data_IF_515760165376
#
_entry.id   IF_515760165376
#
_cell.length_a   1.000
_cell.length_b   1.000
_cell.length_c   1.000
_cell.angle_alpha   90.00
_cell.angle_beta   90.00
_cell.angle_gamma   90.00
#
_symmetry.space_group_name_H-M   'P 1'
#
loop_
_entity.id
_entity.type
_entity.pdbx_description
1 polymer ?
#
# COMPACT_ATOMS: atom_id res chain seq x y z
N UNK A 1 5.65 3.87 27.97
CA UNK A 1 6.15 5.04 26.46
C UNK A 1 7.10 4.36 26.33
N UNK A 2 7.04 4.12 24.44
CA UNK A 2 8.63 3.86 23.79
C UNK A 2 9.50 4.99 23.40
N UNK A 3 10.65 4.55 24.16
CA UNK A 3 11.54 5.78 23.60
C UNK A 3 12.62 4.81 22.78
N UNK A 4 13.26 6.15 22.49
CA UNK A 4 14.29 6.08 21.07
C UNK A 4 15.31 4.71 21.42
N UNK A 5 16.02 4.40 22.32
CA UNK A 5 16.76 2.69 22.49
C UNK A 5 15.85 1.64 22.65
N UNK A 6 14.53 1.40 22.85
CA UNK A 6 13.68 0.69 22.56
C UNK A 6 13.58 -0.03 20.70
N UNK A 7 13.30 1.48 20.52
CA UNK A 7 13.12 0.89 18.65
C UNK A 7 14.56 1.11 18.44
N UNK A 8 15.75 1.32 18.57
CA UNK A 8 16.59 1.06 18.31
C UNK A 8 17.05 -0.13 18.24
N UNK A 9 16.93 -0.91 19.50
CA UNK A 9 17.25 -2.41 19.81
C UNK A 9 16.17 -3.46 18.84
N UNK A 10 15.44 -3.07 18.53
CA UNK A 10 14.58 -3.76 17.14
C UNK A 10 15.13 -3.39 15.64
N UNK A 11 16.05 -2.38 15.72
CA UNK A 11 16.72 -2.40 13.96
C UNK A 11 17.71 -3.37 13.84
N UNK A 12 17.11 -4.37 12.76
CA UNK A 12 18.67 -5.58 12.54
C UNK A 12 19.59 -5.04 12.14
N UNK A 13 20.61 -5.55 12.72
CA UNK A 13 22.34 -4.86 12.79
C UNK A 13 22.62 -5.14 11.15
N UNK A 14 22.02 -5.20 9.91
CA UNK A 14 21.99 -4.62 8.68
C UNK A 14 20.96 -3.60 8.00
N UNK A 15 19.98 -3.46 8.72
CA UNK A 15 19.05 -2.11 8.77
C UNK A 15 19.34 -0.59 8.71
N UNK A 16 18.69 -0.08 8.68
CA UNK A 16 18.65 1.70 8.98
C UNK A 16 17.26 1.73 8.96
N UNK A 17 16.91 2.61 10.19
CA UNK A 17 15.47 3.30 9.77
C UNK A 17 15.40 4.94 9.33
N UNK A 18 15.23 5.24 8.80
CA UNK A 18 14.83 6.67 8.19
C UNK A 18 13.34 7.17 8.67
N UNK A 19 13.37 7.63 9.52
CA UNK A 19 11.89 8.92 9.89
C UNK A 19 11.90 10.09 9.31
N UNK A 20 11.04 10.22 8.07
CA UNK A 20 10.85 11.52 7.65
C UNK A 20 9.41 11.97 7.67
N UNK A 21 9.89 13.46 7.68
CA UNK A 21 8.81 14.34 8.77
C UNK A 21 8.53 15.02 7.90
N UNK A 22 7.27 15.87 7.51
CA UNK A 22 6.85 16.98 7.38
C UNK A 22 6.87 18.42 8.15
N UNK A 23 7.59 19.49 8.55
CA UNK A 23 7.91 20.29 9.49
C UNK A 23 7.64 21.37 8.97
N UNK A 24 7.11 22.02 9.87
CA UNK A 24 6.81 23.79 9.85
C UNK A 24 7.71 24.28 11.20
N UNK A 25 9.09 25.24 10.81
CA UNK A 25 9.96 25.63 11.42
C UNK A 25 9.28 26.75 11.65
N UNK A 26 9.66 27.21 13.04
CA UNK A 26 9.60 28.31 13.48
C UNK A 26 10.19 29.32 14.10
N UNK A 27 10.55 30.42 13.93
CA UNK A 27 11.77 31.30 14.78
C UNK A 27 11.73 31.29 16.46
N UNK A 28 12.44 30.98 16.23
CA UNK A 28 12.30 31.26 18.80
C UNK A 28 12.30 32.95 18.74
N UNK A 29 12.75 33.28 18.01
CA UNK A 29 13.06 34.87 18.32
C UNK A 29 11.70 35.52 18.47
N UNK A 30 10.61 34.96 17.23
CA UNK A 30 9.35 35.87 16.52
C UNK A 30 8.53 35.45 17.05
N UNK A 31 7.93 34.67 17.89
CA UNK A 31 7.11 33.79 18.47
C UNK A 31 5.84 34.16 18.71
N UNK A 32 5.64 35.30 18.90
CA UNK A 32 4.63 36.11 19.24
C UNK A 32 3.81 37.14 17.60
N UNK A 33 4.73 36.49 16.36
CA UNK A 33 4.28 37.19 15.16
C UNK A 33 3.33 36.02 14.12
N UNK A 34 2.42 36.09 13.34
CA UNK A 34 1.86 35.37 12.84
C UNK A 34 3.13 34.82 11.66
N UNK A 35 3.73 35.93 11.03
CA UNK A 35 4.93 35.70 10.30
C UNK A 35 6.10 35.27 10.85
N UNK A 36 6.19 34.52 11.78
CA UNK A 36 7.01 33.98 12.54
C UNK A 36 7.14 32.19 11.77
N UNK A 37 5.95 31.52 10.66
CA UNK A 37 6.35 30.39 10.39
C UNK A 37 7.31 30.56 8.76
N UNK A 38 8.30 29.81 8.74
CA UNK A 38 9.22 29.73 7.97
C UNK A 38 8.29 28.82 7.10
N UNK A 39 8.44 28.47 5.51
CA UNK A 39 7.97 27.30 4.82
C UNK A 39 8.59 25.89 5.38
N UNK A 40 7.29 24.92 5.42
CA UNK A 40 7.50 24.00 5.81
C UNK A 40 8.44 23.38 4.67
N UNK A 41 9.17 22.23 5.75
CA UNK A 41 10.31 21.05 5.03
C UNK A 41 9.87 19.76 5.11
N UNK A 42 11.09 19.02 4.33
CA UNK A 42 11.17 17.80 4.62
C UNK A 42 12.42 17.32 5.86
N UNK A 43 11.72 16.89 6.36
CA UNK A 43 13.48 16.37 7.59
C UNK A 43 13.55 14.92 7.41
N UNK A 44 14.66 14.53 7.91
CA UNK A 44 14.92 13.23 8.33
C UNK A 44 15.54 12.75 9.53
N UNK A 45 15.94 11.65 10.24
CA UNK A 45 16.29 11.25 11.40
C UNK A 45 16.81 9.65 10.76
N UNK A 46 18.12 9.50 10.62
CA UNK A 46 18.93 8.31 10.46
C UNK A 46 19.10 7.35 11.82
N UNK A 47 18.20 6.67 11.96
CA UNK A 47 18.42 6.09 13.13
C UNK A 47 18.84 4.79 13.21
N UNK A 48 20.16 4.34 13.46
CA UNK A 48 21.09 2.94 13.75
C UNK A 48 20.55 1.90 14.66
N UNK A 49 20.91 0.81 14.52
CA UNK A 49 20.65 -0.02 15.99
C UNK A 49 21.78 0.47 16.93
N UNK A 50 20.99 -0.11 18.19
CA UNK A 50 21.74 0.56 19.34
C UNK A 50 23.69 0.71 19.56
N UNK A 51 24.03 -0.49 18.82
CA UNK A 51 25.68 -0.63 18.72
C UNK A 51 26.25 0.26 17.50
N UNK A 52 25.13 0.74 16.57
CA UNK A 52 25.71 1.93 15.51
C UNK A 52 26.34 3.30 16.04
N UNK A 53 26.49 4.06 15.15
CA UNK A 53 26.66 5.68 15.27
C UNK A 53 25.19 6.21 16.00
N UNK A 54 25.70 7.47 16.77
CA UNK A 54 24.07 8.07 16.93
C UNK A 54 23.44 8.65 15.90
N UNK A 55 22.36 8.73 16.41
CA UNK A 55 21.17 9.66 15.10
C UNK A 55 21.43 10.37 14.40
N UNK A 56 21.29 10.60 12.74
CA UNK A 56 21.76 11.41 12.43
C UNK A 56 20.52 12.50 11.84
N UNK A 57 21.14 13.81 11.80
CA UNK A 57 19.63 14.62 11.33
C UNK A 57 19.84 15.13 9.85
N UNK A 58 19.02 15.52 8.80
CA UNK A 58 19.13 15.14 7.32
C UNK A 58 17.92 16.49 7.14
N UNK A 59 18.46 17.58 6.89
CA UNK A 59 16.88 18.55 6.20
C UNK A 59 16.68 17.83 4.86
N UNK A 60 15.92 17.54 4.34
CA UNK A 60 15.47 17.60 2.39
C UNK A 60 15.02 18.78 1.56
N UNK A 61 14.85 19.40 2.32
CA UNK A 61 14.36 20.96 1.59
C UNK A 61 13.04 21.42 1.83
N UNK A 62 12.32 22.16 1.22
CA UNK A 62 11.20 23.12 0.88
C UNK A 62 9.81 21.60 0.85
N UNK A 63 9.30 21.55 1.11
CA UNK A 63 8.14 20.62 1.39
C UNK A 63 7.57 21.22 -0.22
N UNK A 64 6.62 22.32 -0.05
CA UNK A 64 6.27 22.41 -1.42
C UNK A 64 6.39 22.26 -2.64
N UNK A 65 8.46 22.09 -2.75
CA UNK A 65 9.21 21.80 -3.88
C UNK A 65 9.00 20.01 -4.02
N UNK A 66 9.42 19.45 -3.13
CA UNK A 66 9.23 18.25 -2.86
C UNK A 66 8.28 17.39 -3.13
N UNK A 67 7.08 17.97 -3.20
CA UNK A 67 5.72 17.76 -3.53
C UNK A 67 5.13 18.01 -4.85
N UNK A 68 5.70 18.78 -5.34
CA UNK A 68 6.29 19.17 -7.15
C UNK A 68 6.74 17.87 -7.75
N UNK A 69 8.20 17.24 -7.34
CA UNK A 69 8.62 16.67 -7.58
C UNK A 69 7.92 15.36 -7.92
N UNK A 70 7.50 14.57 -6.34
CA UNK A 70 6.45 13.59 -6.78
C UNK A 70 5.29 13.67 -7.43
N UNK A 71 4.22 14.47 -7.27
CA UNK A 71 3.47 14.60 -8.32
C UNK A 71 3.90 14.73 -9.94
N UNK A 72 4.67 15.36 -9.54
CA UNK A 72 5.68 14.89 -11.33
C UNK A 72 5.96 13.69 -11.91
N UNK A 73 6.25 12.94 -10.74
CA UNK A 73 6.78 11.89 -10.88
C UNK A 73 5.52 10.51 -11.10
N UNK A 74 4.74 11.05 -10.15
CA UNK A 74 3.33 10.12 -10.30
C UNK A 74 2.60 10.11 -11.48
N UNK A 75 2.50 11.59 -12.10
CA UNK A 75 1.46 11.64 -13.13
C UNK A 75 2.21 11.31 -14.65
N UNK A 76 3.50 11.23 -14.42
CA UNK A 76 4.66 10.34 -15.73
C UNK A 76 4.03 8.14 -15.48
N UNK A 77 4.22 8.11 -14.38
CA UNK A 77 3.33 6.92 -14.28
C UNK A 77 2.56 6.20 -14.41
N UNK A 78 1.90 7.42 -14.38
CA UNK A 78 0.35 7.15 -14.83
C UNK A 78 -0.09 7.40 -16.00
N UNK A 79 0.76 8.04 -16.89
CA UNK A 79 0.72 8.19 -18.25
C UNK A 79 1.32 7.02 -19.19
N UNK A 80 1.77 6.30 -18.34
CA UNK A 80 3.30 5.36 -18.87
C UNK A 80 1.93 4.20 -20.17
N UNK A 81 1.24 3.88 -19.57
CA UNK A 81 0.43 3.02 -20.11
C UNK A 81 0.24 3.74 -21.84
N UNK A 82 0.05 5.00 -21.98
CA UNK A 82 -0.30 5.50 -22.98
C UNK A 82 1.11 5.77 -24.08
N UNK A 83 2.06 6.53 -22.95
CA UNK A 83 3.38 6.77 -23.74
C UNK A 83 4.33 5.01 -24.27
N UNK A 84 4.28 4.12 -23.85
CA UNK A 84 4.34 2.52 -24.09
C UNK A 84 3.86 2.72 -25.38
N UNK A 85 2.89 2.75 -25.34
CA UNK A 85 1.34 2.22 -27.22
C UNK A 85 2.07 3.15 -28.04
N UNK A 86 2.39 4.68 -27.75
CA UNK A 86 3.00 5.51 -28.93
C UNK A 86 4.61 5.28 -28.97
N UNK A 87 5.24 5.30 -28.30
CA UNK A 87 6.55 5.44 -28.29
C UNK A 87 7.21 4.14 -28.02
N UNK A 88 6.66 3.08 -27.88
CA UNK A 88 7.39 1.78 -26.86
C UNK A 88 8.03 2.13 -25.84
N UNK A 89 8.35 0.61 -25.22
CA UNK A 89 8.96 0.73 -23.81
C UNK A 89 10.11 1.26 -22.81
N UNK A 90 11.38 1.38 -24.73
CA UNK A 90 12.29 2.24 -24.35
C UNK A 90 12.52 3.61 -23.99
N UNK A 91 11.97 4.43 -25.12
CA UNK A 91 11.46 5.47 -25.05
C UNK A 91 10.60 6.32 -23.65
N UNK A 92 9.20 5.34 -23.46
CA UNK A 92 9.18 5.93 -22.03
C UNK A 92 9.49 5.23 -20.80
N UNK A 93 10.73 4.59 -20.88
CA UNK A 93 10.96 3.96 -19.66
C UNK A 93 12.52 5.37 -19.33
N UNK A 94 12.71 5.83 -20.22
CA UNK A 94 13.73 7.11 -20.19
C UNK A 94 12.55 8.16 -19.41
N UNK A 95 11.76 8.50 -20.21
CA UNK A 95 10.86 9.62 -19.66
C UNK A 95 10.35 9.46 -18.03
N UNK A 96 9.96 8.27 -17.48
CA UNK A 96 9.70 8.06 -16.40
C UNK A 96 10.93 8.47 -15.35
N UNK A 97 12.48 7.66 -16.22
CA UNK A 97 13.06 7.78 -15.08
C UNK A 97 13.52 9.27 -15.32
N UNK A 98 13.53 10.12 -16.54
CA UNK A 98 13.64 11.18 -16.03
C UNK A 98 12.89 11.86 -15.02
N UNK A 99 11.95 11.87 -15.12
CA UNK A 99 10.56 12.23 -13.97
C UNK A 99 10.99 11.88 -12.15
N UNK A 100 11.79 10.94 -11.84
CA UNK A 100 11.96 10.38 -11.32
C UNK A 100 13.49 10.97 -10.23
N UNK A 101 14.50 11.17 -11.74
CA UNK A 101 15.56 11.17 -11.12
C UNK A 101 15.96 12.70 -10.27
N UNK A 102 15.01 13.78 -10.46
CA UNK A 102 14.81 14.79 -9.51
C UNK A 102 14.53 14.27 -7.63
N UNK A 103 13.93 14.05 -7.55
CA UNK A 103 13.74 12.57 -6.10
C UNK A 103 14.86 11.82 -5.99
N UNK A 104 15.89 11.27 -6.86
CA UNK A 104 17.12 10.80 -6.56
C UNK A 104 17.87 11.73 -5.89
N UNK A 105 18.05 13.24 -6.55
CA UNK A 105 18.77 14.17 -6.25
C UNK A 105 18.49 14.81 -4.98
N UNK A 106 17.22 14.90 -5.26
CA UNK A 106 16.68 16.00 -3.91
C UNK A 106 16.83 15.28 -2.61
N UNK A 107 16.28 13.80 -2.42
CA UNK A 107 15.49 12.66 -1.35
C UNK A 107 16.81 12.10 -1.13
N UNK A 108 17.09 10.72 -2.13
CA UNK A 108 17.71 9.71 -2.10
C UNK A 108 19.35 10.00 -1.68
N UNK A 109 20.05 10.67 -2.57
CA UNK A 109 21.68 11.24 -2.79
C UNK A 109 21.57 11.96 -1.11
N UNK A 110 20.90 12.78 -0.47
CA UNK A 110 21.16 13.13 1.13
C UNK A 110 21.11 11.90 1.83
N UNK A 111 20.03 11.08 1.83
CA UNK A 111 19.82 10.01 2.88
C UNK A 111 21.05 9.07 2.54
N UNK A 112 21.69 8.87 1.33
CA UNK A 112 22.24 7.32 1.49
C UNK A 112 23.91 8.32 2.03
N UNK A 113 24.04 9.36 1.47
CA UNK A 113 25.29 9.98 2.16
C UNK A 113 25.11 10.25 3.62
N UNK A 114 23.97 9.98 4.45
CA UNK A 114 23.90 10.10 6.11
C UNK A 114 23.42 8.82 6.77
N UNK A 115 23.35 7.84 5.27
CA UNK A 115 23.75 6.14 5.97
C UNK A 115 24.69 6.06 5.96
N UNK A 116 25.47 6.32 4.87
CA UNK A 116 27.04 5.69 4.72
C UNK A 116 27.06 4.47 4.33
N UNK A 117 27.79 3.30 3.92
CA UNK A 117 28.24 2.39 3.29
C UNK A 117 27.84 0.74 4.10
N UNK A 118 27.34 0.33 3.58
CA UNK A 118 27.14 -1.66 4.39
C UNK A 118 26.03 -1.25 4.69
N UNK A 119 24.88 -0.53 4.82
CA UNK A 119 23.44 -1.15 4.99
C UNK A 119 22.95 -1.30 3.55
N UNK A 120 21.77 -2.71 3.57
CA UNK A 120 20.91 -3.08 2.85
C UNK A 120 20.01 -3.56 2.85
N UNK A 121 19.33 -3.29 4.36
CA UNK A 121 18.28 -2.89 4.33
C UNK A 121 17.51 -1.51 4.56
N UNK A 122 16.68 -1.28 4.16
CA UNK A 122 16.26 0.27 4.63
C UNK A 122 14.86 0.19 5.67
N UNK A 123 14.46 0.41 5.89
CA UNK A 123 12.88 0.61 6.64
C UNK A 123 12.29 2.34 6.88
N UNK A 124 11.56 2.66 5.93
CA UNK A 124 11.37 3.83 5.76
C UNK A 124 10.01 4.17 6.38
N UNK A 125 9.99 5.29 7.20
CA UNK A 125 8.59 5.63 7.58
C UNK A 125 8.18 7.18 7.13
N UNK A 126 7.56 6.96 6.00
CA UNK A 126 7.09 8.48 5.33
C UNK A 126 6.35 9.25 5.48
N UNK A 127 6.23 10.34 5.57
CA UNK A 127 5.29 10.72 5.82
C UNK A 127 4.46 11.66 4.99
N UNK A 128 3.46 12.56 4.46
CA UNK A 128 2.79 13.19 3.70
C UNK A 128 2.60 12.50 2.72
N UNK A 129 3.10 13.35 1.42
CA UNK A 129 3.10 12.98 0.16
C UNK A 129 4.43 11.79 -0.02
N UNK A 130 5.53 11.38 0.60
CA UNK A 130 6.71 10.86 0.56
C UNK A 130 5.74 9.26 0.71
N UNK A 131 4.69 9.13 0.91
CA UNK A 131 3.82 7.86 1.00
C UNK A 131 3.68 7.28 -0.56
N UNK A 132 3.64 8.39 -1.48
CA UNK A 132 3.25 8.66 -3.29
C UNK A 132 4.39 8.16 -3.94
N UNK A 133 5.37 8.17 -2.97
CA UNK A 133 6.66 7.68 -4.22
C UNK A 133 7.02 5.86 -4.38
N UNK A 134 7.03 5.58 -5.49
CA UNK A 134 7.85 4.49 -5.87
C UNK A 134 9.28 4.48 -5.42
N UNK A 135 9.62 4.54 -4.35
CA UNK A 135 10.99 3.95 -3.75
C UNK A 135 11.55 3.04 -4.16
N UNK A 136 11.01 2.30 -4.13
CA UNK A 136 11.80 0.81 -5.22
C UNK A 136 12.07 1.30 -6.67
N UNK A 137 11.83 2.38 -7.31
CA UNK A 137 11.90 3.00 -9.00
C UNK A 137 12.75 3.92 -8.60
N UNK A 138 13.11 4.63 -7.48
CA UNK A 138 14.08 5.84 -7.69
C UNK A 138 15.27 5.27 -8.48
N UNK A 139 15.84 6.07 -9.42
CA UNK A 139 17.03 5.34 -10.47
C UNK A 139 18.05 5.75 -9.48
N UNK A 140 19.45 4.61 -9.22
CA UNK A 140 20.46 4.85 -8.29
C UNK A 140 21.71 5.12 -9.39
N UNK A 141 21.56 4.95 -10.93
CA UNK A 141 22.80 4.92 -11.63
C UNK A 141 21.53 4.76 -13.18
N UNK A 142 22.36 4.91 -14.12
CA UNK A 142 21.52 4.75 -15.95
C UNK A 142 20.92 3.57 -15.89
N UNK A 143 21.11 2.51 -14.98
CA UNK A 143 20.84 1.11 -15.68
C UNK A 143 20.38 0.50 -14.11
N UNK A 144 20.15 0.93 -13.14
CA UNK A 144 20.13 0.61 -11.97
C UNK A 144 18.79 1.29 -11.38
N UNK A 145 17.90 0.98 -10.77
CA UNK A 145 16.66 1.06 -9.49
C UNK A 145 16.96 0.77 -7.85
N UNK A 146 16.67 1.50 -6.74
CA UNK A 146 16.95 1.42 -5.93
C UNK A 146 16.49 0.03 -5.21
N UNK A 147 15.85 -0.61 -5.54
CA UNK A 147 15.46 -1.84 -5.12
C UNK A 147 16.58 -3.12 -5.55
N UNK A 148 17.02 -2.27 -6.37
CA UNK A 148 18.17 -3.74 -6.88
C UNK A 148 19.74 -3.37 -5.97
N UNK A 149 19.47 -2.59 -5.26
CA UNK A 149 21.17 -2.47 -4.26
C UNK A 149 20.47 -2.64 -2.99
N UNK A 150 19.26 -2.40 -2.68
CA UNK A 150 18.11 -1.94 -0.91
C UNK A 150 17.09 -2.99 -1.08
N UNK A 151 16.76 -3.87 -0.04
CA UNK A 151 15.99 -4.52 0.52
C UNK A 151 14.79 -3.06 1.08
N UNK A 152 13.71 -2.62 0.80
CA UNK A 152 12.78 -1.42 1.41
C UNK A 152 11.54 -1.85 1.83
N UNK A 153 11.29 -2.24 3.42
CA UNK A 153 10.04 -1.71 4.23
C UNK A 153 9.64 -0.76 4.46
N UNK A 154 8.12 -0.06 4.69
CA UNK A 154 8.02 0.90 4.87
C UNK A 154 7.47 0.72 5.85
N UNK A 155 7.10 1.51 7.47
CA UNK A 155 6.25 1.66 8.37
C UNK A 155 5.53 2.81 8.63
N UNK A 156 4.34 2.77 9.37
CA UNK A 156 3.72 4.15 9.91
C UNK A 156 4.82 5.44 10.89
N UNK A 157 5.40 4.16 11.49
CA UNK A 157 6.46 5.00 12.32
C UNK A 157 7.66 3.95 12.98
N UNK A 158 8.46 4.19 14.02
CA UNK A 158 9.98 3.72 14.26
C UNK A 158 9.23 2.69 15.22
N UNK A 159 8.07 2.86 15.61
CA UNK A 159 7.51 2.40 16.77
C UNK A 159 7.08 1.31 16.58
N UNK A 160 6.53 1.17 15.20
CA UNK A 160 5.96 -0.31 14.85
C UNK A 160 6.94 -1.54 15.55
N UNK A 161 8.13 -1.17 15.53
CA UNK A 161 8.93 -2.17 15.29
C UNK A 161 9.40 -2.79 17.05
N UNK A 162 8.14 -1.73 17.80
CA UNK A 162 7.90 -2.31 19.32
C UNK A 162 6.99 -2.74 19.39
N UNK A 163 6.39 -3.39 18.55
CA UNK A 163 4.80 -3.90 18.73
C UNK A 163 5.64 -5.72 18.78
N UNK A 164 4.82 -6.17 19.64
CA UNK A 164 5.10 -7.47 20.10
C UNK A 164 4.22 -8.37 19.06
N UNK A 165 4.99 -9.35 17.97
CA UNK A 165 4.23 -10.40 17.68
C UNK A 165 2.86 -10.81 18.05
N UNK A 166 1.94 -11.14 17.20
CA UNK A 166 0.81 -11.26 17.93
C UNK A 166 0.99 -12.89 18.09
N UNK A 167 1.11 -13.85 18.93
CA UNK A 167 0.73 -15.11 19.07
C UNK A 167 -0.56 -15.85 19.10
N UNK A 168 -1.21 -15.22 18.23
CA UNK A 168 -2.93 -16.08 18.40
C UNK A 168 -3.09 -16.93 17.83
N UNK A 169 -4.02 -17.91 17.90
CA UNK A 169 -4.89 -18.75 17.44
C UNK A 169 -5.32 -18.03 15.70
N UNK A 170 -4.86 -18.28 14.39
CA UNK A 170 -5.04 -17.74 13.16
C UNK A 170 -5.93 -18.46 12.38
N UNK A 171 -6.42 -17.91 11.99
CA UNK A 171 -7.82 -18.90 10.83
C UNK A 171 -6.80 -19.31 9.55
N UNK A 172 -7.73 -19.77 8.80
CA UNK A 172 -7.51 -20.17 7.25
C UNK A 172 -6.77 -19.03 6.59
N UNK A 173 -5.80 -19.14 5.40
CA UNK A 173 -6.04 -18.22 4.70
C UNK A 173 -6.74 -17.28 3.79
N UNK A 174 -7.27 -16.27 3.36
CA UNK A 174 -8.80 -16.04 2.84
C UNK A 174 -8.75 -15.10 1.77
N UNK A 175 -9.21 -15.51 0.45
CA UNK A 175 -9.20 -14.93 -0.78
C UNK A 175 -10.54 -13.95 -0.70
N UNK A 176 -11.17 -12.90 -1.07
CA UNK A 176 -11.96 -12.04 -1.34
C UNK A 176 -11.63 -11.51 -2.95
N UNK A 177 -12.10 -12.05 -3.86
CA UNK A 177 -11.64 -11.55 -5.14
C UNK A 177 -12.97 -11.38 -6.29
N UNK A 178 -13.08 -10.78 -7.73
CA UNK A 178 -13.86 -10.22 -8.59
C UNK A 178 -15.05 -10.02 -8.38
N UNK A 179 -15.68 -8.97 -7.46
CA UNK A 179 -16.89 -8.60 -6.85
C UNK A 179 -17.93 -8.80 -7.74
N UNK A 180 -19.21 -9.31 -7.40
CA UNK A 180 -19.89 -9.17 -8.16
C UNK A 180 -20.68 -7.97 -8.30
N UNK A 181 -20.20 -6.60 -8.75
CA UNK A 181 -20.67 -5.45 -8.31
C UNK A 181 -22.34 -5.15 -8.65
N UNK A 182 -22.56 -5.68 -10.00
CA UNK A 182 -23.88 -5.35 -10.37
C UNK A 182 -25.21 -6.27 -9.89
N UNK A 183 -24.73 -7.19 -8.90
CA UNK A 183 -25.69 -7.89 -8.01
C UNK A 183 -26.77 -7.10 -7.18
N UNK A 184 -27.72 -7.69 -7.18
CA UNK A 184 -28.75 -6.86 -6.38
C UNK A 184 -28.67 -7.04 -5.23
N UNK A 185 -29.14 -6.42 -3.73
CA UNK A 185 -28.83 -6.59 -2.18
C UNK A 185 -29.56 -8.47 -2.35
N UNK A 186 -30.64 -8.51 -2.87
CA UNK A 186 -31.64 -9.81 -2.23
C UNK A 186 -30.52 -11.37 -2.60
N UNK A 187 -30.05 -11.28 -3.73
CA UNK A 187 -29.19 -12.32 -4.24
C UNK A 187 -27.97 -12.35 -3.48
N UNK A 188 -27.16 -11.10 -2.93
CA UNK A 188 -26.05 -10.84 -2.29
C UNK A 188 -26.88 -11.69 -0.67
N UNK A 189 -28.08 -11.21 -0.30
CA UNK A 189 -28.66 -11.93 0.98
C UNK A 189 -28.66 -13.20 0.70
N UNK A 190 -29.57 -13.83 -0.08
CA UNK A 190 -29.57 -15.47 -0.31
C UNK A 190 -28.23 -16.15 -0.43
N UNK A 191 -26.81 -15.63 -0.41
CA UNK A 191 -26.03 -16.05 -0.96
C UNK A 191 -24.94 -16.36 0.52
N UNK A 192 -25.54 -15.11 1.50
CA UNK A 192 -24.59 -14.74 2.28
C UNK A 192 -25.77 -15.87 3.67
N UNK A 193 -27.09 -16.05 3.08
CA UNK A 193 -27.43 -17.16 3.91
C UNK A 193 -27.16 -18.60 3.58
N UNK A 194 -26.62 -18.70 2.96
CA UNK A 194 -26.64 -20.40 2.26
C UNK A 194 -24.74 -20.44 2.49
N UNK A 195 -23.93 -19.58 2.85
CA UNK A 195 -22.62 -19.70 3.83
C UNK A 195 -22.65 -19.47 5.43
N UNK A 196 -24.24 -19.63 5.72
CA UNK A 196 -24.24 -19.71 7.27
C UNK A 196 -23.48 -18.74 8.20
N UNK A 197 -23.10 -17.90 7.62
CA UNK A 197 -22.22 -16.72 8.11
C UNK A 197 -22.76 -15.98 9.66
N UNK A 198 -21.93 -16.36 10.37
CA UNK A 198 -22.68 -15.33 11.56
C UNK A 198 -21.75 -13.73 11.46
N UNK A 199 -23.31 -13.05 10.69
CA UNK A 199 -22.58 -11.47 10.09
C UNK A 199 -23.25 -10.97 11.44
N UNK A 200 -22.22 -10.81 12.11
CA UNK A 200 -21.97 -9.49 12.79
C UNK A 200 -22.72 -8.31 12.81
N UNK A 201 -23.66 -7.89 13.05
CA UNK A 201 -24.77 -6.49 12.14
C UNK A 201 -23.65 -5.26 12.71
N UNK A 202 -22.32 -5.11 12.07
CA UNK A 202 -21.69 -3.76 12.35
C UNK A 202 -22.72 -2.77 11.76
N UNK A 203 -22.68 -1.89 12.41
CA UNK A 203 -23.72 -0.61 11.56
C UNK A 203 -22.84 -0.34 10.30
N UNK A 204 -23.23 -0.68 9.06
CA UNK A 204 -23.01 -0.10 7.93
C UNK A 204 -22.95 1.44 7.64
N UNK A 205 -21.78 2.29 7.16
CA UNK A 205 -21.77 3.41 7.40
C UNK A 205 -22.28 4.02 6.27
N UNK A 206 -22.97 4.65 6.37
CA UNK A 206 -24.02 5.09 5.06
C UNK A 206 -22.80 5.93 4.16
N UNK A 207 -22.29 5.45 3.31
CA UNK A 207 -21.37 6.24 2.12
C UNK A 207 -22.13 6.51 1.11
N UNK A 208 -21.93 8.25 0.75
CA UNK A 208 -22.88 8.79 -0.42
C UNK A 208 -21.03 8.34 -1.93
N UNK A 209 -21.83 7.42 -2.65
CA UNK A 209 -20.89 6.69 -3.80
C UNK A 209 -21.03 7.27 -5.18
N UNK A 210 -21.72 8.10 -5.08
CA UNK A 210 -21.94 9.58 -5.95
C UNK A 210 -20.58 10.20 -6.75
N UNK A 211 -19.96 10.36 -6.01
CA UNK A 211 -18.39 10.65 -6.36
C UNK A 211 -17.63 9.81 -7.23
N UNK A 212 -17.94 8.60 -6.65
CA UNK A 212 -17.09 7.27 -7.79
C UNK A 212 -17.03 6.89 -9.03
N UNK A 213 -19.24 6.78 -9.27
CA UNK A 213 -19.70 6.45 -10.12
C UNK A 213 -19.51 4.69 -9.94
N UNK A 214 -20.36 4.11 -11.10
CA UNK A 214 -20.29 2.70 -11.51
C UNK A 214 -19.27 2.02 -12.10
N UNK A 215 -18.65 1.24 -11.34
CA UNK A 215 -17.29 0.16 -11.71
C UNK A 215 -17.34 -0.82 -13.39
N UNK A 216 -16.35 -1.31 -12.83
CA UNK A 216 -16.07 -1.97 -14.03
C UNK A 216 -16.15 -3.24 -13.24
N UNK A 217 -16.30 -4.57 -13.69
CA UNK A 217 -15.88 -6.46 -13.21
C UNK A 217 -14.29 -6.13 -13.72
N UNK A 218 -13.48 -7.02 -12.48
CA UNK A 218 -12.37 -7.22 -12.24
C UNK A 218 -12.10 -8.86 -12.99
N UNK A 219 -12.01 -9.08 -13.96
CA UNK A 219 -11.95 -10.92 -13.95
C UNK A 219 -10.55 -11.30 -14.02
N UNK A 220 -10.11 -10.30 -13.84
CA UNK A 220 -7.90 -10.63 -13.63
C UNK A 220 -7.82 -11.21 -12.33
N UNK A 221 -8.53 -10.29 -11.27
CA UNK A 221 -8.67 -10.58 -9.58
C UNK A 221 -9.33 -12.16 -9.32
N UNK A 222 -10.00 -12.94 -10.34
CA UNK A 222 -10.29 -14.11 -10.05
C UNK A 222 -9.66 -14.71 -10.27
N UNK A 223 -8.52 -14.79 -11.79
CA UNK A 223 -7.42 -15.77 -12.53
C UNK A 223 -6.67 -15.47 -11.23
N UNK A 224 -5.82 -14.37 -10.83
CA UNK A 224 -5.37 -14.11 -9.65
C UNK A 224 -5.39 -15.00 -8.22
N UNK A 225 -6.60 -14.94 -8.30
CA UNK A 225 -6.95 -15.56 -6.97
C UNK A 225 -6.40 -17.80 -7.41
N UNK A 226 -7.15 -18.23 -8.28
CA UNK A 226 -7.25 -19.12 -8.98
C UNK A 226 -5.62 -19.37 -8.74
N UNK A 227 -4.52 -18.49 -9.21
CA UNK A 227 -3.08 -18.86 -9.28
C UNK A 227 -2.47 -18.96 -8.14
N UNK A 228 -2.75 -17.96 -7.17
CA UNK A 228 -2.56 -18.15 -6.09
C UNK A 228 -2.68 -18.88 -5.11
N UNK A 229 -3.58 -19.27 -4.97
CA UNK A 229 -4.37 -20.28 -4.21
C UNK A 229 -3.14 -21.31 -3.95
N UNK A 230 -2.80 -22.32 -4.81
CA UNK A 230 -1.21 -23.49 -4.83
C UNK A 230 -0.42 -22.94 -3.56
N UNK A 231 -0.28 -21.52 -3.69
CA UNK A 231 1.24 -20.92 -3.11
C UNK A 231 1.03 -20.65 -1.80
N UNK A 232 -0.46 -20.27 -1.28
CA UNK A 232 -0.70 -19.89 -0.18
C UNK A 232 -0.96 -21.04 0.71
N UNK A 233 -1.55 -22.17 0.06
CA UNK A 233 -1.89 -23.57 0.29
C UNK A 233 -0.26 -23.86 1.18
N UNK A 234 0.88 -23.91 0.20
CA UNK A 234 2.09 -24.24 0.46
C UNK A 234 2.48 -23.02 1.27
N UNK A 235 2.42 -22.29 1.50
CA UNK A 235 2.75 -21.13 2.31
C UNK A 235 2.39 -21.23 3.74
N UNK A 236 1.14 -21.97 3.83
CA UNK A 236 0.51 -21.93 5.17
C UNK A 236 0.16 -23.72 5.91
N UNK A 237 0.38 -24.32 4.69
CA UNK A 237 0.07 -25.99 5.04
C UNK A 237 -1.81 -25.83 5.40
N UNK A 238 -2.23 -25.32 4.85
CA UNK A 238 -3.56 -25.32 4.70
C UNK A 238 -4.10 -24.12 3.48
N UNK A 239 -5.03 -25.31 2.59
CA UNK A 239 -5.75 -24.38 1.44
C UNK A 239 -6.49 -22.90 1.81
N UNK A 240 -7.01 -22.28 1.31
CA UNK A 240 -7.09 -20.47 1.27
C UNK A 240 -9.00 -21.23 1.78
N UNK A 241 -9.94 -20.08 2.18
CA UNK A 241 -11.20 -19.99 1.78
C UNK A 241 -11.33 -19.14 0.91
N UNK A 242 -12.33 -19.11 -0.69
CA UNK A 242 -12.21 -17.88 -1.55
C UNK A 242 -13.48 -17.82 -1.63
N UNK A 243 -13.71 -16.83 -1.45
CA UNK A 243 -15.18 -15.93 -1.41
C UNK A 243 -15.21 -15.02 -2.88
N UNK A 244 -15.90 -15.28 -4.12
CA UNK A 244 -15.63 -14.95 -5.53
C UNK A 244 -17.01 -14.47 -5.85
N UNK A 245 -17.50 -13.67 -6.75
CA UNK A 245 -18.76 -12.80 -7.23
C UNK A 245 -19.46 -12.27 -6.01
N UNK A 246 -20.84 -12.71 -5.82
CA UNK A 246 -21.19 -12.40 -4.55
C UNK A 246 -21.34 -13.05 -3.21
N UNK A 247 -20.64 -13.90 -3.34
CA UNK A 247 -19.41 -13.74 -1.96
C UNK A 247 -18.80 -13.33 -1.83
N UNK A 248 -17.95 -12.33 -3.03
CA UNK A 248 -17.20 -11.31 -2.34
C UNK A 248 -18.10 -9.88 -1.42
N UNK A 249 -18.66 -10.31 -0.85
CA UNK A 249 -19.96 -9.33 -0.15
C UNK A 249 -18.80 -8.37 1.17
N UNK A 250 -19.41 -7.83 1.61
CA UNK A 250 -18.96 -6.36 2.65
C UNK A 250 -19.29 -7.46 4.00
N UNK A 251 -20.22 -8.25 4.08
CA UNK A 251 -20.89 -9.13 5.24
C UNK A 251 -19.81 -10.03 5.30
N UNK A 252 -19.70 -11.09 3.91
CA UNK A 252 -17.77 -12.01 4.40
C UNK A 252 -17.27 -11.41 4.98
N UNK A 253 -16.44 -10.42 4.35
CA UNK A 253 -15.34 -9.33 4.91
C UNK A 253 -15.57 -9.18 6.66
N UNK A 254 -16.78 -8.80 7.07
CA UNK A 254 -16.90 -8.48 8.28
C UNK A 254 -16.96 -9.76 9.25
N UNK A 255 -17.41 -10.95 8.67
CA UNK A 255 -17.00 -12.48 9.54
C UNK A 255 -16.15 -12.57 9.93
N UNK A 256 -14.68 -12.22 9.16
CA UNK A 256 -13.80 -12.85 9.00
C UNK A 256 -12.99 -12.51 10.40
N UNK A 257 -12.84 -13.68 11.52
CA UNK A 257 -12.24 -13.93 12.80
C UNK A 257 -10.75 -14.26 12.30
N UNK A 258 -9.40 -13.07 12.17
CA UNK A 258 -7.87 -13.22 12.61
C UNK A 258 -7.63 -14.42 11.36
N UNK A 259 -7.54 -14.44 10.04
CA UNK A 259 -7.29 -14.79 8.85
C UNK A 259 -5.53 -14.61 8.82
N UNK A 260 -4.82 -16.20 8.29
CA UNK A 260 -3.46 -15.87 8.74
C UNK A 260 -2.74 -14.98 7.74
N UNK A 261 -3.25 -15.11 6.23
CA UNK A 261 -3.39 -14.03 5.19
C UNK A 261 -4.64 -13.47 4.69
N UNK A 262 -4.68 -12.48 4.26
CA UNK A 262 -5.63 -11.94 3.59
C UNK A 262 -5.45 -11.66 2.21
N UNK A 263 -6.02 -11.58 1.46
CA UNK A 263 -5.87 -10.96 -0.36
C UNK A 263 -7.19 -10.40 -0.51
N UNK A 264 -7.40 -9.00 -0.83
CA UNK A 264 -8.45 -8.74 -1.16
C UNK A 264 -8.06 -8.37 -3.10
N UNK A 265 -9.05 -8.50 -3.87
CA UNK A 265 -8.80 -8.85 -5.19
C UNK A 265 -10.11 -7.79 -5.73
N UNK A 266 -10.16 -6.59 -5.56
CA UNK A 266 -11.29 -5.46 -6.01
C UNK A 266 -10.74 -4.08 -6.10
N UNK A 267 -11.88 -3.14 -6.29
CA UNK A 267 -11.33 -1.87 -6.95
C UNK A 267 -11.50 -1.33 -5.24
N UNK A 268 -10.32 -0.16 -5.14
CA UNK A 268 -10.03 0.48 -3.80
C UNK A 268 -10.65 2.34 -4.09
N UNK A 269 -10.96 2.64 -3.10
CA UNK A 269 -10.89 4.32 -3.76
C UNK A 269 -10.71 5.24 -2.70
N UNK A 270 -10.30 6.33 -3.04
CA UNK A 270 -9.65 7.31 -1.70
C UNK A 270 -10.58 9.24 -2.30
N UNK A 271 -10.87 9.52 -1.29
CA UNK A 271 -12.25 10.47 -1.63
C UNK A 271 -11.01 11.94 -1.01
N UNK A 272 -10.96 12.90 -1.48
CA UNK A 272 -9.96 14.25 -1.19
C UNK A 272 -11.41 14.87 -0.46
N UNK A 273 -11.01 16.19 0.16
CA UNK A 273 -11.81 16.71 1.15
C UNK A 273 -13.02 17.76 0.47
N UNK A 274 -12.23 17.59 -1.23
CA UNK A 274 -13.76 18.35 -1.81
C UNK A 274 -14.50 17.00 -2.42
N UNK A 275 -14.38 16.34 -2.37
CA UNK A 275 -14.93 15.17 -3.13
C UNK A 275 -16.12 14.33 -1.64
N UNK A 276 -15.68 14.79 -0.25
CA UNK A 276 -16.43 14.27 1.23
C UNK A 276 -16.07 15.35 2.00
N UNK A 277 -17.22 15.50 2.80
CA UNK A 277 -17.32 16.21 3.75
C UNK A 277 -16.75 15.47 5.29
N UNK A 278 -16.76 14.11 5.19
CA UNK A 278 -16.15 13.32 6.23
C UNK A 278 -14.87 14.08 7.11
N UNK A 279 -14.69 14.39 7.92
CA UNK A 279 -13.03 15.14 8.55
C UNK A 279 -12.80 13.48 8.70
N UNK A 280 -12.73 12.39 9.06
CA UNK A 280 -12.30 11.11 8.97
C UNK A 280 -11.36 10.71 7.93
N UNK A 281 -10.15 10.74 7.72
CA UNK A 281 -9.26 10.06 6.46
C UNK A 281 -10.21 8.51 6.19
N UNK A 282 -9.93 7.72 7.17
CA UNK A 282 -10.79 6.32 7.30
C UNK A 282 -11.99 6.46 6.69
N UNK A 283 -13.26 7.07 6.80
CA UNK A 283 -14.32 7.50 6.11
C UNK A 283 -14.27 8.12 4.77
N UNK A 284 -13.03 8.31 4.10
CA UNK A 284 -12.55 8.67 2.86
C UNK A 284 -11.83 7.84 2.08
N UNK A 285 -11.84 6.37 2.71
CA UNK A 285 -11.05 5.28 1.75
C UNK A 285 -11.95 4.04 2.28
N UNK A 286 -11.46 3.52 1.55
CA UNK A 286 -12.35 1.98 1.25
C UNK A 286 -11.74 1.13 0.33
N UNK A 287 -12.64 -0.27 -0.07
CA UNK A 287 -12.55 -1.01 -1.17
C UNK A 287 -14.06 -1.03 -1.31
N UNK A 288 -14.41 -1.38 -2.76
CA UNK A 288 -15.80 -2.49 -3.30
C UNK A 288 -16.17 -3.20 -3.21
N UNK A 289 -17.29 -3.84 -3.34
CA UNK A 289 -17.70 -4.82 -3.01
C UNK A 289 -18.90 -5.52 -3.94
N UNK A 290 -19.58 -6.73 -3.72
CA UNK A 290 -20.31 -6.72 -4.53
C UNK A 290 -21.60 -6.40 -3.89
N UNK A 291 -22.48 -5.86 -5.08
CA UNK A 291 -23.36 -5.12 -4.84
C UNK A 291 -23.46 -3.67 -5.33
N UNK A 292 -22.60 -3.14 -4.99
CA UNK A 292 -21.80 -1.72 -5.01
C UNK A 292 -22.72 -1.03 -5.91
N UNK A 293 -22.96 -1.39 -7.47
CA UNK A 293 -23.10 -0.51 -8.48
C UNK A 293 -24.92 -0.93 -8.31
N UNK A 294 -25.60 -1.78 -7.62
CA UNK A 294 -27.25 -1.88 -7.69
C UNK A 294 -27.38 -0.86 -6.74
N UNK A 295 -26.29 -0.77 -5.54
CA UNK A 295 -26.68 0.21 -4.50
C UNK A 295 -26.28 2.23 -4.87
N UNK A 296 -25.67 2.23 -5.16
CA UNK A 296 -26.03 3.39 -5.79
C UNK A 296 -27.31 4.06 -7.17
N UNK A 297 -27.79 3.11 -7.33
CA UNK A 297 -28.98 3.18 -8.23
C UNK A 297 -30.42 3.30 -7.15
N UNK A 298 -30.56 2.54 -6.08
CA UNK A 298 -30.89 2.49 -5.37
C UNK A 298 -30.97 2.83 -3.64
N UNK A 299 -31.06 4.45 -3.39
CA UNK A 299 -30.82 5.23 -2.53
C UNK A 299 -31.06 4.78 -0.97
N UNK A 300 -32.19 3.94 -0.95
CA UNK A 300 -32.97 3.64 0.29
C UNK A 300 -32.75 2.12 0.81
N UNK A 301 -31.30 1.77 0.36
CA UNK A 301 -31.04 0.12 0.94
C UNK A 301 -30.33 0.64 2.26
N UNK A 302 -31.35 0.15 2.79
CA UNK A 302 -30.52 -0.06 4.13
C UNK A 302 -29.89 -1.46 4.84
N UNK A 303 -28.76 -1.40 4.96
CA UNK A 303 -27.79 -2.38 4.60
C UNK A 303 -26.46 -2.43 4.71
N UNK A 304 -25.27 -3.40 3.81
CA UNK A 304 -24.32 -3.71 3.21
C UNK A 304 -24.60 -3.03 1.80
N UNK A 305 -24.02 -1.88 1.78
CA UNK A 305 -24.11 -1.27 0.31
C UNK A 305 -23.00 -1.52 -0.67
N UNK A 306 -21.94 -2.72 -0.28
CA UNK A 306 -20.62 -2.61 -1.22
C UNK A 306 -19.70 -2.09 -0.72
N UNK A 307 -19.59 -1.00 -0.17
CA UNK A 307 -18.59 0.11 0.22
C UNK A 307 -18.08 -0.24 1.65
N UNK A 308 -16.90 -1.13 1.92
CA UNK A 308 -16.01 -0.94 3.06
C UNK A 308 -15.14 -0.17 2.93
N UNK A 309 -15.44 0.89 4.22
CA UNK A 309 -14.47 2.03 4.44
C UNK A 309 -13.82 1.60 5.23
N UNK A 310 -12.81 2.17 5.59
CA UNK A 310 -11.38 2.63 6.22
C UNK A 310 -12.16 2.04 7.96
N UNK A 311 -12.82 2.79 8.24
CA UNK A 311 -13.81 2.67 9.21
C UNK A 311 -14.27 1.11 9.72
N UNK A 312 -14.95 0.81 9.18
CA UNK A 312 -15.53 -0.37 8.98
C UNK A 312 -14.26 -1.53 8.87
N UNK A 313 -13.77 -1.27 8.31
CA UNK A 313 -12.28 -2.41 8.25
C UNK A 313 -11.31 -2.56 9.87
N UNK A 314 -11.25 -1.20 10.56
CA UNK A 314 -10.81 -0.86 11.98
C UNK A 314 -11.41 -1.58 12.46
N UNK A 315 -12.74 -1.79 12.80
CA UNK A 315 -13.76 -2.66 13.43
C UNK A 315 -13.95 -4.38 13.33
N UNK A 316 -13.37 -5.10 12.08
CA UNK A 316 -12.98 -6.61 11.71
C UNK A 316 -11.86 -6.96 13.05
N UNK A 317 -12.03 -7.89 12.83
CA UNK A 317 -10.98 -8.60 14.10
C UNK A 317 -9.78 -9.76 13.30
N UNK A 318 -8.75 -8.02 12.43
CA UNK A 318 -7.52 -9.11 12.17
C UNK A 318 -5.97 -9.07 12.90
N UNK A 319 -6.50 -9.02 14.47
CA UNK A 319 -5.19 -9.62 15.20
C UNK A 319 -4.19 -10.50 14.97
N UNK A 320 -3.14 -10.35 14.77
CA UNK A 320 -1.75 -11.58 14.21
C UNK A 320 -2.51 -11.86 13.01
N UNK A 321 -3.06 -11.24 11.88
CA UNK A 321 -3.11 -11.43 10.69
C UNK A 321 -1.50 -11.04 10.09
N UNK A 322 -1.12 -12.43 9.99
CA UNK A 322 0.41 -11.81 9.29
C UNK A 322 1.14 -11.23 7.91
N UNK A 323 -0.37 -11.18 7.04
CA UNK A 323 -0.17 -10.86 6.20
C UNK A 323 -1.63 -10.13 5.01
N UNK A 324 -2.03 -8.93 4.64
CA UNK A 324 -3.01 -8.71 4.05
C UNK A 324 -2.54 -7.93 2.55
N UNK A 325 -3.11 -8.41 1.38
CA UNK A 325 -2.75 -8.20 -0.12
C UNK A 325 -3.77 -7.44 -0.26
N UNK A 326 -3.64 -6.18 -0.59
CA UNK A 326 -4.37 -5.16 -1.25
C UNK A 326 -4.29 -5.43 -2.84
N UNK A 327 -4.56 -6.24 -3.43
CA UNK A 327 -4.52 -5.91 -5.34
C UNK A 327 -5.75 -5.77 -5.62
N UNK A 328 -5.22 -3.99 -5.40
CA UNK A 328 -6.99 -2.88 -5.11
C UNK A 328 -6.56 -1.76 -5.37
N UNK A 329 -6.13 -1.21 -6.33
CA UNK A 329 -6.02 0.01 -6.75
C UNK A 329 -6.61 0.49 -7.87
N UNK A 330 -7.60 1.43 -7.36
CA UNK A 330 -7.86 2.35 -8.49
C UNK A 330 -7.35 3.56 -7.21
N UNK A 331 -6.58 4.07 -7.07
CA UNK A 331 -6.31 5.61 -5.97
C UNK A 331 -6.04 6.35 -7.25
N UNK A 332 -6.71 5.78 -8.51
CA UNK A 332 -6.63 6.90 -9.83
C UNK A 332 -8.13 7.58 -10.18
N UNK A 333 -9.28 7.58 -9.24
CA UNK A 333 -10.57 8.18 -9.68
C UNK A 333 -10.23 9.64 -9.50
N UNK A 334 -9.38 9.66 -8.49
CA UNK A 334 -9.34 11.81 -8.25
C UNK A 334 -7.72 11.93 -8.49
N UNK A 335 -7.21 12.45 -8.14
CA UNK A 335 -5.53 13.07 -8.36
C UNK A 335 -5.46 12.98 -6.57
N UNK A 336 -5.00 12.11 -6.36
CA UNK A 336 -4.61 11.83 -4.69
C UNK A 336 -3.61 13.06 -4.14
N UNK A 337 -4.03 14.15 -4.03
CA UNK A 337 -3.32 15.57 -3.37
C UNK A 337 -2.88 15.60 -1.87
N UNK A 338 -2.86 14.13 -1.61
CA UNK A 338 -2.52 14.07 -0.25
C UNK A 338 -2.57 12.67 0.12
N UNK A 339 -0.67 12.17 -0.26
CA UNK A 339 -0.31 10.92 0.37
C UNK A 339 -1.11 10.42 1.92
N UNK A 340 -2.29 10.51 2.41
CA UNK A 340 -2.62 10.46 3.93
C UNK A 340 -3.78 9.57 3.45
N UNK A 341 -4.28 9.57 1.93
CA UNK A 341 -5.81 8.41 1.45
C UNK A 341 -4.92 7.28 1.24
N UNK A 342 -3.60 6.97 1.01
CA UNK A 342 -2.86 5.58 0.44
C UNK A 342 -2.52 5.20 2.22
N UNK A 343 -2.08 5.77 2.66
CA UNK A 343 -1.48 5.63 3.95
C UNK A 343 -2.69 5.07 5.06
N UNK A 344 -3.96 6.12 4.90
CA UNK A 344 -5.12 5.59 5.53
C UNK A 344 -6.13 3.98 5.21
N UNK A 345 -5.61 3.50 3.95
CA UNK A 345 -6.47 2.24 3.88
C UNK A 345 -5.32 1.51 4.75
N UNK A 346 -3.98 1.10 3.89
CA UNK A 346 -3.00 0.62 4.78
C UNK A 346 -2.81 0.65 6.32
N UNK A 347 -3.37 1.54 6.83
CA UNK A 347 -3.35 2.05 8.67
C UNK A 347 -5.06 1.63 9.16
N UNK A 348 -5.41 1.59 8.38
CA UNK A 348 -7.03 0.65 8.73
C UNK A 348 -6.96 -0.70 9.18
N UNK A 349 -6.44 -1.39 8.22
CA UNK A 349 -5.69 -3.07 8.03
C UNK A 349 -5.36 -3.40 9.53
N UNK A 350 -3.56 -2.19 9.32
CA UNK A 350 -2.87 -2.19 10.39
C UNK A 350 -3.74 -2.15 11.91
N UNK A 351 -4.02 -1.19 11.82
CA UNK A 351 -5.13 -0.68 13.20
C UNK A 351 -6.26 -2.07 13.28
N UNK A 352 -6.84 -2.55 12.50
CA UNK A 352 -7.74 -4.11 12.84
C UNK A 352 -7.17 -4.81 13.15
N UNK A 353 -5.90 -4.72 13.17
CA UNK A 353 -4.73 -5.77 13.87
C UNK A 353 -3.22 -6.62 12.84
N UNK A 354 -3.78 -6.42 11.58
CA UNK A 354 -2.88 -6.94 10.65
C UNK A 354 -1.43 -6.45 10.68
N UNK A 355 -0.31 -7.43 10.96
CA UNK A 355 1.01 -7.14 11.49
C UNK A 355 2.02 -6.34 9.96
N UNK A 356 1.15 -6.68 8.78
CA UNK A 356 1.59 -6.37 7.23
C UNK A 356 1.11 -6.06 6.09
N UNK A 357 1.16 -5.30 5.24
CA UNK A 357 0.10 -5.29 4.22
C UNK A 357 1.02 -4.56 2.95
N UNK A 358 0.62 -5.59 1.84
CA UNK A 358 0.90 -5.40 0.86
C UNK A 358 0.27 -4.39 -0.44
N UNK A 359 0.56 -3.47 -0.93
CA UNK A 359 -0.78 -2.58 -1.19
C UNK A 359 -0.12 -1.72 -2.54
N UNK A 360 -0.57 -1.64 -3.47
CA UNK A 360 0.15 -0.73 -4.17
C UNK A 360 -0.17 0.38 -4.60
N UNK A 361 0.97 1.16 -5.23
CA UNK A 361 0.25 3.17 -5.80
C UNK A 361 -0.19 3.10 -6.82
N UNK A 362 -0.44 2.54 -7.88
CA UNK A 362 -1.28 2.60 -8.84
C UNK A 362 -1.79 1.14 -9.21
N UNK A 363 -2.65 1.64 -10.42
CA UNK A 363 -3.10 0.32 -11.40
C UNK A 363 -2.62 -0.39 -12.11
N UNK A 364 -1.96 -1.63 -12.07
CA UNK A 364 -1.18 -2.27 -13.00
C UNK A 364 -1.66 -3.44 -13.46
N UNK A 365 -1.99 -4.27 -15.23
CA UNK A 365 -2.33 -4.75 -15.61
C UNK A 365 -2.35 -6.13 -14.82
N UNK A 366 -3.29 -6.95 -15.34
CA UNK A 366 -3.53 -8.49 -14.27
C UNK A 366 -2.54 -9.03 -14.71
N UNK A 367 -1.71 -9.22 -15.74
CA UNK A 367 -0.75 -10.16 -16.22
C UNK A 367 0.89 -9.77 -15.65
N UNK A 368 0.86 -8.41 -15.18
CA UNK A 368 1.85 -8.06 -14.48
C UNK A 368 1.82 -8.19 -12.87
N UNK A 369 0.90 -8.45 -12.25
CA UNK A 369 0.32 -8.94 -10.83
C UNK A 369 0.53 -9.73 -10.94
N UNK A 370 -0.31 -10.78 -11.55
CA UNK A 370 0.03 -12.32 -11.54
C UNK A 370 1.29 -12.69 -11.50
N UNK A 371 2.00 -12.16 -12.41
CA UNK A 371 3.26 -12.84 -12.33
C UNK A 371 4.44 -12.18 -10.92
N UNK A 372 4.46 -10.85 -10.12
CA UNK A 372 4.17 -10.90 -9.20
C UNK A 372 4.11 -11.29 -7.71
N UNK A 373 2.96 -11.21 -7.52
CA UNK A 373 2.33 -12.03 -6.65
C UNK A 373 2.28 -13.77 -6.73
N UNK A 374 2.74 -14.46 -7.49
CA UNK A 374 3.19 -15.92 -7.95
C UNK A 374 4.71 -15.48 -7.15
N UNK A 375 5.46 -14.98 -7.60
CA UNK A 375 7.01 -14.60 -7.39
C UNK A 375 6.81 -14.59 -5.69
N UNK A 376 5.80 -13.72 -5.42
CA UNK A 376 6.20 -12.98 -3.89
C UNK A 376 5.64 -14.05 -3.25
N UNK A 377 4.89 -14.94 -3.13
CA UNK A 377 3.74 -16.17 -2.59
C UNK A 377 5.00 -17.23 -2.27
N UNK A 378 5.34 -17.85 -3.70
CA UNK A 378 6.42 -18.72 -3.61
C UNK A 378 8.04 -18.48 -2.45
N UNK A 379 8.00 -16.99 -2.96
CA UNK A 379 9.22 -16.32 -1.90
C UNK A 379 8.87 -16.93 -0.19
N UNK A 380 7.46 -16.32 0.12
CA UNK A 380 7.34 -16.41 1.33
C UNK A 380 6.94 -17.92 1.47
N UNK A 381 6.69 -18.88 0.65
CA UNK A 381 6.66 -20.58 1.14
C UNK A 381 7.84 -21.17 1.13
N UNK A 382 8.78 -20.22 0.46
CA UNK A 382 10.59 -20.18 0.96
C UNK A 382 10.84 -19.57 2.27
N UNK A 383 10.12 -19.20 3.71
CA UNK A 383 10.64 -18.61 4.25
C UNK A 383 10.99 -17.07 4.51
N UNK A 384 10.99 -16.69 3.27
CA UNK A 384 11.49 -15.51 3.03
C UNK A 384 10.70 -14.43 4.18
N UNK A 385 11.24 -13.06 3.97
CA UNK A 385 10.76 -11.96 5.25
C UNK A 385 10.02 -11.75 3.83
N UNK A 386 8.78 -10.85 4.18
CA UNK A 386 7.89 -9.74 3.51
C UNK A 386 8.48 -9.10 2.40
N UNK A 387 9.35 -8.42 2.83
CA UNK A 387 10.04 -7.18 2.20
C UNK A 387 11.15 -7.85 0.96
N UNK A 388 12.09 -9.04 1.61
CA UNK A 388 12.91 -9.69 0.61
C UNK A 388 12.31 -10.49 -0.34
N UNK A 389 10.72 -11.43 -0.22
CA UNK A 389 10.23 -11.83 -1.01
C UNK A 389 9.53 -11.05 -2.04
N UNK A 390 9.09 -9.88 -1.80
CA UNK A 390 8.92 -8.71 -2.69
C UNK A 390 9.56 -8.24 -3.75
N UNK A 391 10.82 -7.78 -2.96
CA UNK A 391 11.65 -7.52 -3.52
C UNK A 391 12.75 -8.38 -4.78
N UNK A 392 12.73 -9.59 -4.23
CA UNK A 392 12.90 -10.58 -5.27
C UNK A 392 11.83 -10.78 -6.44
N UNK A 393 10.41 -10.50 -6.44
CA UNK A 393 9.38 -10.55 -6.79
C UNK A 393 9.89 -9.55 -8.25
N UNK A 394 9.88 -8.54 -7.39
CA UNK A 394 10.22 -6.86 -8.55
C UNK A 394 11.44 -7.25 -9.12
N UNK A 395 12.65 -7.65 -8.80
CA UNK A 395 13.84 -8.10 -9.36
C UNK A 395 13.47 -8.87 -10.61
N UNK A 396 12.93 -10.03 -10.05
CA UNK A 396 12.42 -11.08 -11.67
C UNK A 396 11.72 -10.49 -12.70
N UNK A 397 10.89 -9.49 -12.15
CA UNK A 397 10.13 -8.95 -12.98
C UNK A 397 11.19 -7.70 -13.80
N UNK A 398 11.79 -7.00 -13.31
CA UNK A 398 12.62 -6.10 -14.00
C UNK A 398 13.55 -6.84 -15.11
N UNK A 399 14.27 -7.99 -14.57
CA UNK A 399 15.05 -8.94 -15.83
C UNK A 399 14.27 -9.37 -16.73
N UNK A 400 12.75 -9.85 -16.42
CA UNK A 400 12.26 -10.24 -17.21
C UNK A 400 11.72 -9.06 -18.78
N UNK A 401 11.36 -7.75 -17.93
CA UNK A 401 11.22 -6.82 -18.86
C UNK A 401 12.43 -6.50 -19.90
N UNK A 402 13.92 -6.26 -18.59
CA UNK A 402 15.07 -5.84 -19.93
C UNK A 402 14.97 -6.98 -21.00
N UNK A 403 15.00 -7.96 -20.72
CA UNK A 403 15.57 -9.12 -21.16
C UNK A 403 14.28 -9.33 -22.61
N UNK A 404 13.25 -8.91 -22.49
CA UNK A 404 12.10 -9.27 -23.21
C UNK A 404 11.86 -8.03 -24.43
N UNK A 405 12.01 -6.77 -23.63
CA UNK A 405 11.43 -5.41 -23.86
C UNK A 405 12.98 -4.30 -24.09
N UNK A 406 13.98 -4.59 -23.50
CA UNK A 406 15.26 -4.25 -23.86
C UNK A 406 15.27 -2.71 -22.56
N UNK A 407 13.76 -2.52 -21.70
CA UNK A 407 13.79 -1.77 -21.02
C UNK A 407 12.77 -2.27 -19.78
N UNK A 408 13.20 -1.82 -18.38
CA UNK A 408 12.15 -2.40 -17.19
C UNK A 408 11.58 -1.32 -16.81
N UNK A 409 10.18 -1.12 -18.07
CA UNK A 409 9.68 0.48 -17.32
C UNK A 409 8.55 0.13 -15.70
N UNK A 410 9.01 1.23 -14.25
CA UNK A 410 8.53 1.25 -13.45
C UNK A 410 7.30 0.31 -13.59
N UNK A 411 6.38 1.15 -14.33
CA UNK A 411 4.44 1.12 -13.98
C UNK A 411 4.60 -0.60 -13.71
N UNK A 412 5.33 -1.50 -14.52
CA UNK A 412 4.33 -3.10 -14.55
C UNK A 412 5.25 -3.56 -13.28
N UNK A 413 6.63 -3.12 -12.47
CA UNK A 413 7.01 -3.80 -11.09
C UNK A 413 6.94 -2.95 -10.09
N UNK A 414 6.85 -1.82 -10.12
CA UNK A 414 7.22 -1.08 -8.59
C UNK A 414 6.04 0.04 -7.76
N UNK A 415 4.66 -1.05 -8.29
CA UNK A 415 3.38 -0.70 -8.31
C UNK A 415 3.19 -1.35 -6.51
N UNK A 416 3.94 -2.12 -6.15
CA UNK A 416 3.57 -2.87 -4.89
C UNK A 416 4.64 -2.37 -4.06
N UNK A 417 4.22 -2.10 -2.88
CA UNK A 417 5.02 -1.92 -1.47
C UNK A 417 4.50 -2.33 0.04
N UNK A 418 5.30 -2.92 0.51
CA UNK A 418 5.11 -3.85 2.01
C UNK A 418 5.44 -2.81 3.04
N UNK A 419 4.02 -2.27 4.20
CA UNK A 419 3.90 -1.94 5.17
C UNK A 419 4.01 -2.61 6.55
N UNK A 420 4.70 -2.59 7.53
CA UNK A 420 4.61 -2.93 8.40
C UNK A 420 5.80 -4.06 9.20
N UNK A 421 5.23 -4.97 9.56
CA UNK A 421 6.36 -5.73 10.48
C UNK A 421 6.75 -7.29 9.57
N UNK A 422 8.06 -7.54 9.80
CA UNK A 422 8.68 -8.51 9.14
C UNK A 422 8.19 -9.92 8.82
#
# INVERSE_FOLDING_TARGET
MVDVDSVRSKIPGDSVLIELLRVQPIELDRIISPDARKPERYVAWIVRPLKGEDITFVDLGEAARIDRLVAAAQTSILESPKLIEENGSIEATKSVRAALEPLHSQLWQPLQRAIGDGQKKIILSPDANLWLIPWAAIPISDEKFLVEEFEIRLVNSGRDLTNPANNQNLGRPVIIADPAFNSGVQEIEDTIRILELDTKRTRSISFDGSALGKVRQLPGTRKEAEIIETSLEVSNNVGPEIFLGQQAAEAVFKSLERPRTLMMGTHGFVLDETQSKDPNPLARCGLLLAGYNDALDDQAASGDDGVLTGLEIVETDLRGTELVVLSACQTGLGAIQDGEGVAGLRQAFQLAGAESVVATLWEISDIATVNLMVTLFDGLALKKSKPAALRDAQIKQIRQLRDREGAAHPFFWAAFTVTGHE
#
